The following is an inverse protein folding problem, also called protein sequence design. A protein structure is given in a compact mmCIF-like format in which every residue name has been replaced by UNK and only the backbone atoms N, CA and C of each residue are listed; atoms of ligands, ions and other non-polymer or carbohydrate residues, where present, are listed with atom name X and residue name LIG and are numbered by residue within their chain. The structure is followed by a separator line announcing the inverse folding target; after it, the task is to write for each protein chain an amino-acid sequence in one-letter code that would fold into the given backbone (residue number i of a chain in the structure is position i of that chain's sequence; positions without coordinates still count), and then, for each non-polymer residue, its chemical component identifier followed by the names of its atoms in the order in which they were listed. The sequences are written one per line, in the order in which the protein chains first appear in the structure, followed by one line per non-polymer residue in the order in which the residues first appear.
data_IF_860347014786
#
_entry.id   IF_860347014786
#
_cell.length_a   1.000
_cell.length_b   1.000
_cell.length_c   1.000
_cell.angle_alpha   90.00
_cell.angle_beta   90.00
_cell.angle_gamma   90.00
#
_symmetry.space_group_name_H-M   'P 1'
#
loop_
_entity.id
_entity.type
_entity.pdbx_description
1 polymer ?
#
# COMPACT_ATOMS: atom_id res chain seq x y z
N UNK A 1 -24.13 12.63 -19.61
CA UNK A 1 -22.87 12.92 -19.94
C UNK A 1 -22.40 13.84 -21.06
N UNK A 2 -21.28 14.44 -20.38
CA UNK A 2 -20.24 14.77 -21.11
C UNK A 2 -19.05 14.14 -21.53
N UNK A 3 -19.07 13.61 -22.73
CA UNK A 3 -17.89 12.78 -22.84
C UNK A 3 -16.83 13.68 -23.32
N UNK A 4 -16.06 13.57 -22.56
CA UNK A 4 -14.85 14.08 -21.97
C UNK A 4 -13.49 13.11 -23.03
N UNK A 5 -13.04 14.27 -23.88
CA UNK A 5 -12.19 13.72 -25.54
C UNK A 5 -11.14 12.67 -24.42
N UNK A 6 -10.18 11.84 -25.04
CA UNK A 6 -9.52 11.01 -24.81
C UNK A 6 -8.07 12.83 -24.24
N UNK A 7 -7.88 12.08 -23.40
CA UNK A 7 -6.78 13.53 -22.80
C UNK A 7 -5.95 12.91 -23.52
N UNK A 8 -5.45 14.25 -24.46
CA UNK A 8 -4.22 14.78 -25.04
C UNK A 8 -2.78 13.94 -24.70
N UNK A 9 -1.87 13.33 -25.12
CA UNK A 9 -0.86 13.11 -24.98
C UNK A 9 -0.26 14.84 -24.15
N UNK A 10 -0.54 14.30 -22.98
CA UNK A 10 0.24 16.12 -22.14
C UNK A 10 1.67 16.15 -22.55
N UNK A 11 2.07 15.37 -22.34
CA UNK A 11 3.71 14.90 -22.26
C UNK A 11 4.49 14.29 -23.75
N UNK A 12 3.45 14.22 -24.30
CA UNK A 12 4.38 13.71 -26.17
C UNK A 12 5.45 14.85 -26.47
N UNK A 13 5.71 15.55 -26.44
CA UNK A 13 7.18 16.54 -26.28
C UNK A 13 8.31 16.30 -25.25
N UNK A 14 7.90 15.22 -24.78
CA UNK A 14 9.15 14.75 -23.52
C UNK A 14 8.68 15.84 -22.12
N UNK A 15 9.06 15.70 -20.97
CA UNK A 15 9.66 16.25 -20.02
C UNK A 15 10.68 16.59 -19.60
N UNK A 16 11.32 18.01 -18.59
CA UNK A 16 12.82 17.61 -18.25
C UNK A 16 13.10 17.38 -17.37
N UNK A 17 14.27 17.53 -16.89
CA UNK A 17 14.89 16.83 -15.49
C UNK A 17 14.37 17.95 -14.48
N UNK A 18 13.82 18.98 -14.80
CA UNK A 18 13.77 19.93 -13.35
C UNK A 18 12.14 19.56 -13.46
N UNK A 19 10.79 19.70 -14.63
CA UNK A 19 9.89 19.05 -13.91
C UNK A 19 9.79 17.53 -13.48
N UNK A 20 10.43 16.51 -13.93
CA UNK A 20 10.61 15.35 -13.36
C UNK A 20 10.93 15.20 -11.86
N UNK A 21 11.81 16.02 -11.21
CA UNK A 21 11.97 16.65 -10.14
C UNK A 21 11.64 17.76 -9.31
N UNK A 22 10.37 18.33 -10.11
CA UNK A 22 9.75 19.25 -9.31
C UNK A 22 9.00 18.77 -8.05
N UNK A 23 8.99 19.21 -7.30
CA UNK A 23 8.20 19.02 -5.75
C UNK A 23 7.61 20.29 -5.64
N UNK A 24 6.41 20.04 -4.38
CA UNK A 24 6.30 21.40 -3.75
C UNK A 24 7.00 21.79 -2.71
N UNK A 25 7.18 23.44 -2.44
CA UNK A 25 7.89 23.79 -2.05
C UNK A 25 7.80 23.12 -0.47
N UNK A 26 6.39 23.52 0.02
CA UNK A 26 6.35 23.11 1.37
C UNK A 26 5.13 21.94 2.04
N UNK A 27 5.26 21.05 3.12
CA UNK A 27 4.17 20.29 3.42
C UNK A 27 2.45 20.85 2.84
N UNK A 28 1.93 20.09 1.92
CA UNK A 28 0.66 20.39 1.79
C UNK A 28 -0.52 19.53 2.49
N UNK A 29 -2.02 19.79 2.33
CA UNK A 29 -2.91 18.79 2.57
C UNK A 29 -3.31 18.27 1.13
N UNK A 30 -3.35 16.75 1.14
CA UNK A 30 -3.97 16.43 -0.38
C UNK A 30 -5.16 16.60 -0.43
N UNK A 31 -6.17 17.07 0.31
CA UNK A 31 -7.53 17.27 0.74
C UNK A 31 -7.50 18.27 1.27
N UNK A 32 -8.03 19.85 0.77
CA UNK A 32 -8.21 20.79 1.77
C UNK A 32 -9.59 20.50 3.37
N UNK A 33 -8.40 21.11 4.14
CA UNK A 33 -9.18 20.64 5.56
C UNK A 33 -9.08 19.67 6.12
N UNK A 34 -8.47 18.40 5.73
CA UNK A 34 -7.90 17.57 6.48
C UNK A 34 -6.33 17.21 6.80
N UNK A 35 -6.44 17.21 8.14
CA UNK A 35 -5.05 17.26 8.67
C UNK A 35 -3.86 16.58 8.38
N UNK A 36 -3.59 15.73 6.98
CA UNK A 36 -2.45 15.22 6.91
C UNK A 36 -1.57 15.82 5.62
N UNK A 37 -0.67 16.38 6.20
CA UNK A 37 0.05 17.56 5.30
C UNK A 37 1.61 16.37 4.71
N UNK A 38 2.11 16.22 3.32
CA UNK A 38 3.07 15.49 2.96
C UNK A 38 3.66 16.52 1.67
N UNK A 39 5.05 15.97 1.32
CA UNK A 39 5.48 16.11 0.26
C UNK A 39 5.42 15.67 -1.28
N UNK A 40 5.19 16.17 -2.38
CA UNK A 40 5.22 14.77 -3.13
C UNK A 40 5.31 15.74 -4.44
N UNK A 41 5.98 15.37 -5.53
CA UNK A 41 6.43 15.32 -7.09
C UNK A 41 5.26 16.53 -7.51
N UNK A 42 5.57 17.72 -8.23
CA UNK A 42 4.74 18.28 -9.47
C UNK A 42 5.09 17.70 -10.47
N UNK A 43 4.75 18.22 -11.65
CA UNK A 43 5.06 17.90 -13.02
C UNK A 43 4.65 16.29 -13.78
N UNK A 44 5.49 15.09 -13.97
CA UNK A 44 4.83 14.25 -14.72
C UNK A 44 4.08 13.27 -13.94
N UNK A 45 5.16 12.61 -12.27
CA UNK A 45 5.03 12.32 -11.10
C UNK A 45 3.16 12.67 -11.16
N UNK A 46 3.12 13.65 -10.84
CA UNK A 46 1.55 14.32 -10.05
C UNK A 46 0.58 13.53 -10.76
N UNK A 47 0.51 13.87 -12.43
CA UNK A 47 -0.51 13.64 -13.62
C UNK A 47 -0.20 12.19 -13.37
N UNK A 48 0.39 11.25 -13.48
CA UNK A 48 0.33 9.90 -13.34
C UNK A 48 -0.40 9.67 -12.16
N UNK A 49 0.19 9.78 -11.18
CA UNK A 49 -0.73 9.53 -9.54
C UNK A 49 -2.10 10.26 -10.16
N UNK A 50 -2.37 11.53 -10.83
CA UNK A 50 -4.00 11.89 -10.87
C UNK A 50 -4.70 10.81 -11.53
N UNK A 51 -4.38 9.79 -12.83
CA UNK A 51 -4.55 9.02 -13.38
C UNK A 51 -5.08 7.51 -12.30
N UNK A 52 -3.74 7.37 -11.45
CA UNK A 52 -3.95 6.41 -10.90
C UNK A 52 -5.34 6.53 -9.66
N UNK A 53 -5.53 7.82 -9.11
CA UNK A 53 -6.13 8.19 -8.20
C UNK A 53 -7.96 8.08 -8.83
N UNK A 54 -8.39 8.54 -10.10
CA UNK A 54 -9.22 8.71 -11.02
C UNK A 54 -9.63 7.44 -10.90
N UNK A 55 -8.79 6.17 -11.62
CA UNK A 55 -8.77 4.62 -11.44
C UNK A 55 -9.32 4.25 -10.28
N UNK A 56 -8.72 4.29 -9.25
CA UNK A 56 -9.65 3.38 -8.00
C UNK A 56 -10.49 3.93 -7.72
N UNK A 57 -10.89 5.80 -7.49
CA UNK A 57 -11.97 6.46 -6.98
C UNK A 57 -13.26 5.88 -8.38
N UNK A 58 -12.87 5.23 -9.77
CA UNK A 58 -13.72 4.85 -10.43
C UNK A 58 -14.02 3.52 -9.97
N UNK A 59 -13.36 2.90 -9.60
CA UNK A 59 -13.85 1.25 -8.90
C UNK A 59 -14.12 1.01 -7.61
N UNK A 60 -14.02 1.69 -6.99
CA UNK A 60 -14.33 2.09 -5.46
C UNK A 60 -16.10 2.76 -5.61
N UNK A 61 -16.37 3.24 -6.90
CA UNK A 61 -18.12 3.96 -7.39
C UNK A 61 -18.23 2.65 -7.86
N UNK A 62 -17.56 2.13 -8.66
CA UNK A 62 -18.81 0.69 -9.01
C UNK A 62 -19.28 0.00 -8.32
N UNK A 63 -17.68 -0.71 -7.43
CA UNK A 63 -18.20 -1.68 -5.96
C UNK A 63 -19.50 -0.94 -5.26
N UNK A 64 -19.43 0.26 -4.98
CA UNK A 64 -20.57 0.42 -4.25
C UNK A 64 -22.04 0.68 -5.23
N UNK A 65 -21.79 0.75 -5.99
CA UNK A 65 -23.26 0.76 -7.32
C UNK A 65 -23.55 -0.83 -7.34
N UNK A 66 -22.78 -1.64 -7.50
CA UNK A 66 -22.96 -3.06 -7.05
C UNK A 66 -23.63 -3.27 -5.27
N UNK A 67 -23.72 -2.15 -4.90
CA UNK A 67 -24.30 -2.79 -3.11
C UNK A 67 -23.14 -3.19 -2.53
N UNK A 68 -21.81 -3.52 -3.10
CA UNK A 68 -20.51 -3.80 -1.63
C UNK A 68 -20.30 -3.00 -1.29
N UNK A 69 -20.06 -4.12 0.02
CA UNK A 69 -19.26 -3.53 1.55
C UNK A 69 -17.52 -3.11 1.16
N UNK A 70 -17.52 -2.13 0.83
CA UNK A 70 -16.14 -1.34 0.31
C UNK A 70 -15.17 -1.65 1.85
N UNK A 71 -13.82 -2.15 1.69
CA UNK A 71 -12.92 -2.75 2.64
C UNK A 71 -11.32 -2.13 2.13
N UNK A 72 -11.26 -1.43 2.88
CA UNK A 72 -9.60 -1.15 2.75
C UNK A 72 -8.93 -1.25 3.16
N UNK A 73 -7.48 -2.52 2.07
CA UNK A 73 -7.13 -3.18 3.05
C UNK A 73 -5.21 -3.00 3.26
N UNK A 74 -4.88 -2.19 4.37
CA UNK A 74 -3.83 -1.89 4.73
C UNK A 74 -2.47 -3.01 4.59
N UNK A 75 -2.08 -2.84 3.74
CA UNK A 75 -0.36 -3.56 3.92
C UNK A 75 0.60 -3.31 3.80
N UNK A 76 2.05 -3.52 4.94
CA UNK A 76 3.41 -2.91 4.80
C UNK A 76 4.35 -3.23 3.70
N UNK A 77 3.72 -2.41 2.66
CA UNK A 77 4.13 -2.51 0.88
C UNK A 77 5.60 -2.09 1.34
N UNK A 78 5.99 -0.48 1.98
CA UNK A 78 6.82 -0.29 2.11
C UNK A 78 7.33 -0.56 3.89
N UNK A 79 8.00 -1.62 4.02
CA UNK A 79 8.39 -2.24 5.13
C UNK A 79 9.72 -1.72 5.25
N UNK A 80 9.74 -1.13 7.17
CA UNK A 80 10.72 -0.96 7.56
C UNK A 80 11.36 -2.26 8.26
N UNK A 81 12.85 -2.25 8.01
CA UNK A 81 13.11 -3.48 9.27
C UNK A 81 14.03 -4.58 8.12
N UNK A 82 13.63 -5.02 7.11
CA UNK A 82 13.56 -5.92 6.20
C UNK A 82 12.95 -6.86 5.36
N UNK A 83 11.70 -6.42 4.83
CA UNK A 83 10.73 -6.81 4.34
C UNK A 83 11.11 -6.76 2.49
N UNK A 84 11.09 -7.64 1.83
CA UNK A 84 10.51 -7.62 0.09
C UNK A 84 9.10 -7.36 -0.16
N UNK A 85 9.02 -6.11 -1.12
CA UNK A 85 8.02 -5.68 -1.17
C UNK A 85 7.49 -7.15 -2.02
N UNK A 86 7.76 -7.61 -3.32
CA UNK A 86 6.92 -8.76 -3.74
C UNK A 86 6.32 -9.44 -3.34
N UNK A 87 7.28 -9.75 -1.52
CA UNK A 87 6.64 -10.75 -0.60
C UNK A 87 5.59 -10.21 -0.20
N UNK A 88 5.42 -9.22 -0.24
CA UNK A 88 4.56 -8.45 0.89
C UNK A 88 3.04 -8.10 0.10
N UNK A 89 3.50 -8.50 -1.39
CA UNK A 89 2.29 -8.33 -2.11
C UNK A 89 1.64 -9.69 -2.51
N UNK A 90 2.46 -10.96 -2.15
CA UNK A 90 1.57 -11.89 -2.53
C UNK A 90 0.90 -12.33 -0.96
N UNK A 91 1.44 -12.04 0.17
CA UNK A 91 0.89 -11.50 0.96
C UNK A 91 -0.38 -11.09 1.21
N UNK A 92 -0.25 -10.07 0.62
CA UNK A 92 -1.52 -8.68 0.50
C UNK A 92 -2.89 -10.02 -0.16
N UNK A 93 -1.82 -10.48 -1.46
CA UNK A 93 -3.27 -11.14 -2.53
C UNK A 93 -3.55 -12.29 -1.54
N UNK A 94 -2.78 -12.84 -0.49
CA UNK A 94 -3.20 -14.23 0.64
C UNK A 94 -4.31 -13.53 1.23
N UNK A 95 -3.96 -12.35 2.01
CA UNK A 95 -5.17 -12.20 2.87
C UNK A 95 -6.62 -11.50 2.11
N UNK A 96 -6.01 -11.19 1.04
CA UNK A 96 -7.47 -10.52 0.24
C UNK A 96 -8.52 -11.95 0.00
N UNK A 97 -7.62 -12.60 -0.32
CA UNK A 97 -8.41 -13.85 -0.85
C UNK A 97 -8.67 -14.71 0.66
N UNK A 98 -8.18 -14.51 1.61
CA UNK A 98 -8.67 -15.21 2.88
C UNK A 98 -9.83 -14.58 3.75
N UNK A 99 -9.94 -13.36 3.22
CA UNK A 99 -11.16 -12.41 3.56
C UNK A 99 -12.57 -12.73 2.72
N UNK A 100 -12.02 -12.65 1.64
CA UNK A 100 -13.29 -12.99 0.61
C UNK A 100 -13.70 -14.05 0.61
N UNK A 101 -13.07 -15.14 1.26
CA UNK A 101 -13.64 -16.63 1.80
C UNK A 101 -14.56 -16.67 2.76
N UNK A 102 -13.98 -15.85 3.82
CA UNK A 102 -14.59 -15.41 5.58
C UNK A 102 -15.77 -14.79 5.47
N UNK A 103 -15.64 -13.65 4.56
CA UNK A 103 -16.43 -12.63 4.45
C UNK A 103 -17.78 -12.63 3.45
N UNK A 104 -17.55 -13.67 2.11
CA UNK A 104 -17.87 -13.73 1.10
C UNK A 104 -18.46 -12.80 0.19
N UNK A 105 -18.91 -12.78 -1.27
CA UNK A 105 -19.13 -11.79 -1.85
C UNK A 105 -19.63 -10.59 -1.67
N UNK A 106 -20.44 -10.55 -0.82
CA UNK A 106 -21.16 -8.99 -0.37
C UNK A 106 -19.68 -8.08 -0.01
N UNK A 107 -18.74 -8.20 0.02
CA UNK A 107 -17.50 -7.62 0.11
C UNK A 107 -16.94 -7.09 -1.16
N UNK A 108 -16.27 -5.92 -1.23
CA UNK A 108 -15.06 -6.08 -1.78
C UNK A 108 -13.73 -5.49 -1.46
N UNK A 109 -12.60 -5.77 -1.70
CA UNK A 109 -11.96 -4.98 -0.87
C UNK A 109 -10.27 -4.59 -1.87
N UNK A 110 -10.72 -3.29 -1.37
CA UNK A 110 -9.63 -1.98 -1.95
C UNK A 110 -8.08 -2.92 -1.38
N UNK A 111 -7.40 -3.66 -2.20
CA UNK A 111 -6.04 -4.11 -2.03
C UNK A 111 -4.60 -3.49 -2.77
N UNK A 112 -4.12 -2.48 -2.20
CA UNK A 112 -3.26 -1.25 -2.38
C UNK A 112 -1.50 -1.90 -2.78
N UNK A 113 -1.59 -3.28 -2.50
CA UNK A 113 -0.70 -3.88 -3.22
C UNK A 113 -0.69 -4.31 -5.15
N UNK A 114 -2.08 -4.39 -5.31
CA UNK A 114 -2.52 -4.44 -6.81
C UNK A 114 -2.41 -2.78 -7.28
N UNK A 115 -2.64 -1.77 -6.95
CA UNK A 115 -2.76 -0.57 -7.40
C UNK A 115 -1.12 0.31 -7.34
N UNK A 116 -0.67 0.31 -6.17
CA UNK A 116 1.10 0.70 -5.93
C UNK A 116 2.20 0.25 -6.41
N UNK A 117 1.94 -1.05 -6.63
CA UNK A 117 3.05 -1.44 -7.21
C UNK A 117 3.21 -1.75 -9.31
N UNK A 118 4.34 -1.21 -9.70
CA UNK A 118 4.94 -1.76 -11.07
C UNK A 118 5.74 -2.56 -11.07
N UNK A 119 6.21 -3.28 -10.58
CA UNK A 119 6.81 -4.61 -10.62
C UNK A 119 5.88 -5.58 -11.41
N UNK A 120 6.72 -6.68 -12.25
CA UNK A 120 5.88 -8.23 -12.60
C UNK A 120 4.87 -8.55 -11.37
N UNK A 121 5.17 -8.10 -9.82
CA UNK A 121 4.37 -8.16 -9.23
C UNK A 121 2.86 -7.85 -8.89
N UNK A 122 2.87 -6.45 -9.42
CA UNK A 122 1.47 -5.23 -9.33
C UNK A 122 1.11 -5.75 -10.71
N UNK A 123 -0.19 -5.05 -10.98
CA UNK A 123 -0.58 -4.90 -12.41
C UNK A 123 -0.14 -4.13 -13.32
N UNK A 124 0.65 -2.92 -13.57
CA UNK A 124 1.38 -2.12 -14.00
C UNK A 124 0.79 -1.24 -14.53
N UNK A 125 -0.31 -0.71 -13.56
CA UNK A 125 -1.24 0.81 -14.34
C UNK A 125 -0.72 1.75 -14.37
N UNK A 126 0.67 2.32 -13.64
CA UNK A 126 1.30 3.71 -13.71
C UNK A 126 1.93 3.43 -14.90
N UNK A 127 2.44 2.23 -15.42
CA UNK A 127 2.85 2.40 -17.17
C UNK A 127 1.89 2.32 -18.02
N UNK A 128 0.80 2.02 -18.05
CA UNK A 128 -0.27 2.45 -18.62
C UNK A 128 -0.52 4.15 -18.63
N UNK A 129 -0.69 4.35 -17.29
CA UNK A 129 -0.84 6.17 -17.29
C UNK A 129 0.04 6.84 -17.51
N UNK A 130 1.49 6.51 -17.88
CA UNK A 130 2.38 7.37 -18.63
C UNK A 130 2.47 7.00 -19.95
N UNK A 131 2.12 5.88 -20.56
CA UNK A 131 1.98 5.68 -21.96
C UNK A 131 0.76 6.26 -22.59
N UNK A 132 -0.61 6.63 -21.66
CA UNK A 132 -1.54 7.12 -21.60
C UNK A 132 -1.42 9.09 -22.18
N UNK A 133 -0.70 9.53 -21.05
CA UNK A 133 -0.19 10.56 -21.13
C UNK A 133 1.29 11.18 -21.99
N UNK A 134 1.54 9.77 -22.43
CA UNK A 134 3.21 10.19 -23.31
C UNK A 134 4.56 10.59 -22.65
N UNK A 135 4.35 9.65 -21.64
CA UNK A 135 5.84 9.79 -20.34
C UNK A 135 6.70 8.70 -20.64
N UNK A 136 7.56 9.06 -21.22
CA UNK A 136 8.86 7.42 -20.93
C UNK A 136 8.84 7.50 -19.33
N UNK A 137 8.63 6.28 -18.76
CA UNK A 137 8.08 6.22 -17.19
C UNK A 137 9.66 6.02 -16.97
N UNK A 138 10.57 4.67 -18.35
CA UNK A 138 11.85 4.54 -17.68
C UNK A 138 12.60 5.56 -17.47
N UNK A 139 12.95 6.63 -18.37
CA UNK A 139 13.44 7.89 -18.10
C UNK A 139 13.25 8.70 -16.95
N UNK A 140 11.72 8.84 -16.11
CA UNK A 140 11.41 9.78 -15.47
C UNK A 140 12.32 8.75 -14.36
N UNK A 141 11.99 7.79 -14.36
CA UNK A 141 12.18 6.87 -12.80
C UNK A 141 13.92 7.35 -12.49
N UNK A 142 14.53 7.05 -14.28
CA UNK A 142 16.04 7.49 -13.97
C UNK A 142 16.47 8.99 -13.57
N UNK A 143 15.47 9.69 -13.69
CA UNK A 143 15.55 11.40 -13.20
C UNK A 143 15.39 11.25 -12.00
N UNK A 144 13.88 11.01 -11.69
CA UNK A 144 13.24 11.11 -10.01
C UNK A 144 12.84 9.85 -10.30
N UNK A 145 12.71 9.14 -8.57
CA UNK A 145 11.92 8.07 -8.42
C UNK A 145 10.94 8.51 -7.11
N UNK A 146 9.55 7.78 -7.84
CA UNK A 146 7.94 8.36 -6.90
C UNK A 146 8.66 8.38 -5.13
N UNK A 147 8.41 9.43 -4.35
CA UNK A 147 8.77 9.54 -2.72
C UNK A 147 7.33 8.79 -2.29
N UNK A 148 7.56 8.50 -0.68
CA UNK A 148 6.32 7.94 0.06
C UNK A 148 5.54 9.18 0.20
N UNK A 149 5.80 10.29 0.33
CA UNK A 149 4.68 11.34 0.24
C UNK A 149 3.48 11.55 -1.16
N UNK A 150 4.49 10.96 -2.21
CA UNK A 150 3.60 10.78 -3.92
C UNK A 150 2.36 10.11 -3.94
N UNK A 151 2.31 8.66 -3.13
CA UNK A 151 1.60 7.57 -2.76
C UNK A 151 0.80 8.11 -1.97
N UNK A 152 1.32 8.33 -0.40
CA UNK A 152 0.59 9.12 0.68
C UNK A 152 -0.66 10.54 0.37
N UNK A 153 -0.13 10.99 -0.50
CA UNK A 153 -0.96 12.37 -1.26
C UNK A 153 -2.11 11.23 -2.10
N UNK A 154 -2.10 10.52 -2.98
CA UNK A 154 -2.85 9.30 -3.37
C UNK A 154 -3.92 8.70 -3.13
N UNK A 155 -3.06 8.20 -1.74
CA UNK A 155 -4.12 7.28 -0.95
C UNK A 155 -5.00 8.21 0.00
N UNK A 156 -4.36 9.36 0.56
CA UNK A 156 -5.38 10.36 1.50
C UNK A 156 -6.33 10.61 0.58
N UNK A 157 -6.05 11.16 -1.10
CA UNK A 157 -7.14 11.33 -1.53
C UNK A 157 -8.51 10.25 -2.12
N UNK A 158 -7.78 9.17 -2.14
CA UNK A 158 -8.68 7.90 -2.29
C UNK A 158 -9.08 7.36 -1.27
N UNK A 159 -8.84 7.63 -0.58
CA UNK A 159 -9.62 7.50 1.17
C UNK A 159 -10.67 8.51 2.08
N UNK A 160 -10.01 9.73 1.42
CA UNK A 160 -10.89 10.30 2.39
C UNK A 160 -11.83 11.59 1.61
N UNK A 161 -11.62 12.07 0.09
CA UNK A 161 -12.66 12.18 -0.72
C UNK A 161 -13.92 11.41 -0.99
N UNK A 162 -15.10 12.09 -1.03
CA UNK A 162 -16.45 11.36 -1.21
C UNK A 162 -17.36 12.88 -2.43
N UNK A 163 -18.12 11.97 -3.02
CA UNK A 163 -18.74 12.82 -3.51
C UNK A 163 -20.13 12.77 -2.33
N UNK A 164 -21.12 13.69 -3.02
CA UNK A 164 -22.57 14.15 -2.30
C UNK A 164 -23.45 12.73 -2.72
N UNK A 165 -22.94 11.72 -3.09
CA UNK A 165 -23.79 10.63 -3.28
C UNK A 165 -22.75 9.49 -3.31
N UNK A 166 -23.12 8.26 -2.48
CA UNK A 166 -22.45 7.34 -2.19
C UNK A 166 -23.27 5.97 -3.11
N UNK A 167 -22.91 5.03 -3.57
CA UNK A 167 -23.86 4.12 -4.19
C UNK A 167 -25.36 4.91 -4.21
N UNK A 168 -26.37 4.36 -3.35
CA UNK A 168 -27.87 5.00 -3.28
C UNK A 168 -28.12 5.95 -2.63
N UNK A 169 -26.90 6.40 -1.35
CA UNK A 169 -27.06 7.23 -0.46
C UNK A 169 -26.78 8.56 -0.45
N UNK A 170 -27.38 9.76 -0.30
CA UNK A 170 -27.24 11.07 -0.07
C UNK A 170 -26.50 11.71 0.98
N UNK A 171 -25.47 12.23 0.99
CA UNK A 171 -23.83 12.00 1.72
C UNK A 171 -24.68 13.57 1.98
N UNK A 172 -24.73 14.11 3.70
CA UNK A 172 -24.99 15.22 4.14
C UNK A 172 -23.73 16.12 3.97
N UNK A 173 -23.29 17.51 4.06
CA UNK A 173 -22.45 18.24 3.51
C UNK A 173 -21.60 18.34 4.41
N UNK A 174 -22.08 18.30 5.54
CA UNK A 174 -21.21 17.68 6.91
C UNK A 174 -20.37 16.86 7.01
N UNK A 175 -20.37 15.36 6.15
CA UNK A 175 -20.15 14.29 5.62
C UNK A 175 -19.25 14.31 4.47
N UNK A 176 -19.07 15.50 3.70
CA UNK A 176 -18.04 15.47 2.53
C UNK A 176 -16.51 15.14 2.94
N UNK A 177 -16.15 14.27 2.26
CA UNK A 177 -14.84 14.04 2.44
C UNK A 177 -14.35 13.73 4.05
N UNK A 178 -15.24 12.59 4.33
CA UNK A 178 -14.90 12.20 5.41
C UNK A 178 -14.87 10.72 5.27
N UNK A 179 -14.47 10.12 3.64
CA UNK A 179 -14.17 8.83 3.40
C UNK A 179 -15.19 7.74 3.15
N UNK A 180 -16.53 8.36 3.07
CA UNK A 180 -17.48 7.77 3.10
C UNK A 180 -17.82 6.56 2.00
N UNK A 181 -17.04 6.70 1.05
CA UNK A 181 -16.85 5.15 0.46
C UNK A 181 -16.50 3.59 1.04
N UNK A 182 -16.06 4.02 1.95
CA UNK A 182 -15.16 2.60 3.12
C UNK A 182 -16.32 2.50 4.21
N UNK A 183 -16.39 0.78 4.43
CA UNK A 183 -17.01 1.06 5.16
C UNK A 183 -16.21 0.29 6.61
N UNK A 184 -15.21 0.14 5.97
CA UNK A 184 -14.23 -0.99 7.18
C UNK A 184 -12.65 -0.48 6.32
N UNK A 185 -11.82 -0.65 7.55
CA UNK A 185 -10.43 -0.38 7.46
C UNK A 185 -9.84 -1.85 7.83
N UNK A 186 -9.14 -2.82 7.77
CA UNK A 186 -8.08 -3.89 7.71
C UNK A 186 -6.63 -3.84 7.84
N UNK A 187 -5.68 -3.66 8.66
CA UNK A 187 -4.63 -3.53 9.06
C UNK A 187 -4.26 -4.67 8.97
N UNK A 188 -3.47 -5.22 8.31
CA UNK A 188 -2.36 -6.28 8.44
C UNK A 188 -1.66 -6.72 9.72
N UNK A 189 -1.96 -7.93 10.33
CA UNK A 189 -1.51 -7.86 11.53
C UNK A 189 -0.56 -9.41 11.10
N UNK A 190 0.40 -10.13 12.24
CA UNK A 190 1.31 -10.85 12.16
C UNK A 190 0.52 -12.16 12.14
N UNK A 191 -0.16 -12.42 12.14
CA UNK A 191 -1.36 -13.76 12.02
C UNK A 191 -1.75 -13.85 10.85
N UNK A 192 -2.14 -13.05 9.92
CA UNK A 192 -2.37 -12.72 8.84
C UNK A 192 -1.19 -13.06 7.58
N UNK A 193 -0.01 -12.37 8.45
CA UNK A 193 1.82 -12.95 7.11
C UNK A 193 2.22 -14.44 7.74
N UNK A 194 1.74 -14.67 8.87
CA UNK A 194 1.65 -15.61 9.11
C UNK A 194 1.30 -16.88 8.63
N UNK A 195 -0.12 -16.42 8.21
CA UNK A 195 -1.14 -17.65 7.98
C UNK A 195 -0.50 -17.64 6.32
N UNK A 196 -0.10 -17.10 5.42
CA UNK A 196 0.48 -17.10 4.23
C UNK A 196 1.46 -17.84 4.01
N UNK A 197 2.50 -17.82 5.07
CA UNK A 197 3.68 -19.06 5.41
C UNK A 197 3.31 -20.30 5.75
N UNK A 198 2.35 -20.46 6.77
CA UNK A 198 1.66 -21.87 6.99
C UNK A 198 0.75 -22.20 6.24
N UNK A 199 0.13 -21.92 4.86
CA UNK A 199 -0.09 -22.35 3.62
C UNK A 199 0.72 -23.45 2.97
N UNK A 200 1.84 -23.02 3.50
CA UNK A 200 3.25 -23.58 2.33
C UNK A 200 3.85 -24.50 3.26
N UNK A 201 3.94 -24.74 4.29
CA UNK A 201 4.71 -25.52 5.15
C UNK A 201 4.37 -25.68 6.91
N UNK A 202 4.33 -27.25 6.88
CA UNK A 202 4.15 -27.83 8.51
C UNK A 202 4.43 -26.99 9.93
N UNK A 203 5.22 -25.82 9.84
CA UNK A 203 5.65 -24.82 10.05
C UNK A 203 5.79 -23.41 9.79
N UNK A 204 5.88 -22.29 10.97
CA UNK A 204 6.32 -20.81 10.41
C UNK A 204 7.20 -20.67 9.72
N UNK A 205 8.23 -21.35 10.15
CA UNK A 205 10.34 -21.44 9.93
C UNK A 205 10.35 -22.37 8.72
N UNK A 206 9.51 -23.56 8.63
CA UNK A 206 9.75 -24.02 7.58
C UNK A 206 8.53 -23.38 5.93
N UNK A 207 7.78 -22.63 6.04
CA UNK A 207 7.30 -22.16 5.54
C UNK A 207 8.18 -21.23 5.03
N UNK A 208 8.28 -19.99 5.76
CA UNK A 208 9.12 -19.14 5.20
C UNK A 208 10.43 -19.04 4.72
N UNK A 209 11.40 -20.73 5.63
CA UNK A 209 12.44 -21.07 4.22
C UNK A 209 12.31 -22.06 3.22
N UNK A 210 11.01 -22.61 2.70
CA UNK A 210 10.44 -23.11 1.55
C UNK A 210 10.00 -21.54 0.96
N UNK A 211 9.35 -20.89 1.13
CA UNK A 211 9.05 -19.42 0.31
C UNK A 211 10.49 -18.94 0.14
N UNK A 212 11.32 -18.70 0.87
CA UNK A 212 12.28 -18.41 0.03
C UNK A 212 13.39 -19.09 -0.60
N UNK A 213 13.54 -20.50 -0.64
CA UNK A 213 14.23 -21.29 -1.16
C UNK A 213 13.54 -20.84 -2.85
N UNK A 214 12.01 -21.32 -3.07
CA UNK A 214 11.46 -21.08 -4.23
C UNK A 214 11.02 -20.05 -4.71
N UNK A 215 11.35 -18.74 -4.15
CA UNK A 215 11.43 -17.49 -4.51
C UNK A 215 12.63 -17.44 -5.48
N UNK A 216 13.85 -17.52 -4.88
CA UNK A 216 15.17 -18.00 -4.91
C UNK A 216 15.33 -18.51 -6.14
N UNK A 217 15.06 -19.36 -6.61
CA UNK A 217 15.05 -20.37 -7.34
C UNK A 217 14.08 -19.79 -8.47
N UNK A 218 12.82 -19.33 -8.44
CA UNK A 218 12.17 -18.93 -9.79
C UNK A 218 11.98 -17.71 -10.00
N UNK A 219 12.20 -16.57 -9.13
CA UNK A 219 11.69 -15.22 -9.34
C UNK A 219 13.27 -14.01 -9.34
N UNK A 220 13.87 -13.96 -11.05
CA UNK A 220 14.85 -13.50 -11.02
C UNK A 220 15.00 -11.50 -9.73
N UNK A 221 14.09 -11.23 -9.51
CA UNK A 221 13.94 -9.96 -9.14
C UNK A 221 14.30 -10.28 -7.37
N UNK A 222 13.50 -11.01 -6.89
CA UNK A 222 13.86 -12.06 -5.93
C UNK A 222 14.99 -12.61 -5.50
N UNK A 223 15.60 -13.37 -6.73
CA UNK A 223 17.68 -13.85 -6.44
C UNK A 223 18.34 -12.46 -6.75
N UNK A 224 18.25 -11.63 -7.57
CA UNK A 224 19.07 -10.32 -7.78
C UNK A 224 19.19 -9.32 -6.64
N UNK A 225 18.06 -9.20 -5.82
CA UNK A 225 17.93 -8.75 -4.40
C UNK A 225 19.01 -9.38 -3.36
N UNK A 226 18.85 -10.80 -3.32
CA UNK A 226 19.48 -11.24 -2.17
C UNK A 226 20.76 -12.18 -2.83
N UNK A 227 21.38 -12.20 -3.95
CA UNK A 227 22.33 -12.86 -4.35
C UNK A 227 23.86 -12.32 -4.21
N UNK A 228 23.59 -11.20 -3.27
CA UNK A 228 25.18 -10.30 -2.98
C UNK A 228 25.60 -11.23 -1.52
N UNK A 229 25.39 -11.93 -0.72
CA UNK A 229 26.02 -12.56 0.03
C UNK A 229 27.22 -13.45 -0.67
N UNK A 230 26.24 -14.40 -2.31
CA UNK A 230 27.34 -15.62 -2.37
C UNK A 230 26.95 -15.78 -4.08
N UNK A 231 27.77 -15.94 -4.51
CA UNK A 231 27.60 -15.53 -6.06
C UNK A 231 27.96 -16.99 -6.59
N UNK A 232 27.09 -17.78 -6.46
CA UNK A 232 26.57 -19.33 -7.17
C UNK A 232 27.87 -19.80 -8.42
N UNK A 233 27.77 -18.70 -9.37
CA UNK A 233 28.30 -18.90 -10.66
C UNK A 233 29.36 -19.06 -10.52
N UNK A 234 30.26 -18.22 -9.67
CA UNK A 234 31.64 -17.91 -9.48
C UNK A 234 31.97 -18.96 -8.71
N UNK A 235 31.19 -19.47 -7.53
CA UNK A 235 31.42 -20.31 -6.38
C UNK A 235 31.32 -21.60 -7.46
N UNK A 236 30.41 -22.05 -8.13
CA UNK A 236 30.77 -23.29 -9.22
C UNK A 236 31.44 -23.13 -10.25
N UNK A 237 32.69 -21.95 -10.86
CA UNK A 237 33.14 -21.86 -11.30
C UNK A 237 34.74 -22.00 -10.42
N UNK A 238 34.84 -21.91 -9.63
CA UNK A 238 35.85 -21.88 -8.66
C UNK A 238 35.96 -23.45 -8.74
N UNK A 239 35.03 -24.54 -7.96
CA UNK A 239 34.97 -25.43 -8.11
C UNK A 239 34.93 -26.46 -9.27
N UNK A 240 34.93 -25.63 -10.66
CA UNK A 240 34.93 -26.47 -11.42
C UNK A 240 36.35 -26.20 -11.65
N UNK A 241 37.07 -25.07 -11.54
CA UNK A 241 38.34 -24.96 -12.25
C UNK A 241 39.66 -25.28 -10.82
N UNK A 242 39.39 -25.78 -9.54
CA UNK A 242 39.93 -26.14 -8.55
C UNK A 242 40.46 -24.75 -7.89
N UNK A 243 39.83 -23.64 -7.90
CA UNK A 243 40.49 -22.37 -7.47
C UNK A 243 39.36 -22.14 -6.55
N UNK A 244 40.63 -21.19 -5.46
CA UNK A 244 39.70 -21.02 -4.18
C UNK A 244 38.51 -19.79 -4.55
N UNK A 245 37.74 -19.84 -3.70
CA UNK A 245 36.28 -19.06 -3.66
C UNK A 245 37.01 -18.44 -2.17
N UNK A 246 37.31 -16.69 -3.05
CA UNK A 246 37.70 -15.69 -2.16
C UNK A 246 36.55 -15.65 -1.40
N UNK A 247 37.10 -15.57 0.53
CA UNK A 247 36.20 -15.58 1.28
C UNK A 247 34.65 -16.75 1.70
N UNK A 248 34.82 -17.38 1.36
CA UNK A 248 34.21 -18.36 1.12
C UNK A 248 33.34 -18.80 2.47
N UNK A 249 33.90 -18.65 3.58
CA UNK A 249 33.18 -18.61 5.53
C UNK A 249 32.53 -17.25 5.08
N UNK A 250 33.29 -15.78 4.93
CA UNK A 250 32.36 -14.75 5.08
C UNK A 250 30.78 -14.84 4.08
N UNK A 251 31.15 -15.19 2.93
CA UNK A 251 30.34 -15.12 1.75
C UNK A 251 28.87 -16.25 2.64
N UNK A 252 29.54 -17.47 3.49
CA UNK A 252 28.46 -18.11 3.70
C UNK A 252 27.59 -18.01 5.38
N UNK A 253 28.40 -17.23 5.90
CA UNK A 253 27.84 -16.32 7.11
C UNK A 253 26.78 -15.34 6.76
N UNK A 254 27.58 -14.84 5.76
CA UNK A 254 26.73 -13.26 5.02
C UNK A 254 25.35 -13.84 4.85
N UNK A 255 25.48 -15.19 3.80
CA UNK A 255 23.75 -15.72 3.37
C UNK A 255 23.30 -16.43 4.13
N UNK A 256 23.69 -16.73 5.57
CA UNK A 256 23.04 -17.75 6.82
C UNK A 256 22.61 -16.27 7.38
N UNK A 257 23.47 -15.17 7.95
CA UNK A 257 22.60 -14.31 8.30
C UNK A 257 21.53 -13.40 7.75
N UNK A 258 21.61 -13.54 6.27
CA UNK A 258 20.27 -13.04 5.61
C UNK A 258 19.15 -13.82 5.24
N UNK A 259 19.14 -14.81 5.62
CA UNK A 259 17.78 -15.80 5.40
C UNK A 259 17.55 -15.75 6.92
N UNK A 260 18.32 -15.74 8.10
CA UNK A 260 17.74 -15.49 9.37
C UNK A 260 16.93 -14.24 9.30
N UNK A 261 17.28 -13.21 8.89
CA UNK A 261 16.95 -11.89 8.75
C UNK A 261 15.93 -11.95 7.93
N UNK A 262 15.29 -12.44 7.57
CA UNK A 262 14.19 -12.77 6.51
C UNK A 262 13.16 -13.50 7.20
N UNK A 263 13.68 -14.87 7.85
CA UNK A 263 12.75 -15.53 8.69
C UNK A 263 12.30 -14.65 10.21
N UNK A 264 13.20 -13.91 10.76
CA UNK A 264 13.06 -12.86 11.67
C UNK A 264 12.22 -11.68 11.61
N UNK A 265 11.98 -11.17 10.05
CA UNK A 265 11.30 -10.29 9.43
C UNK A 265 10.00 -10.40 9.43
N UNK A 266 9.59 -11.74 8.59
CA UNK A 266 8.46 -12.05 8.29
C UNK A 266 7.78 -13.29 9.31
N UNK A 267 8.52 -13.57 10.03
CA UNK A 267 7.77 -14.70 11.72
C UNK A 267 7.65 -13.18 12.46
N UNK A 268 7.79 -12.16 12.87
CA UNK A 268 7.87 -11.34 14.32
C UNK A 268 7.63 -9.61 13.73
N UNK A 269 8.02 -9.28 12.52
CA UNK A 269 7.46 -7.83 12.33
C UNK A 269 6.88 -7.76 11.02
N UNK A 270 6.80 -8.27 10.11
CA UNK A 270 5.69 -7.89 9.31
C UNK A 270 4.28 -7.56 9.36
N UNK A 271 3.94 -6.50 9.78
CA UNK A 271 2.63 -6.24 9.97
C UNK A 271 2.62 -4.84 9.86
N UNK A 272 1.14 -4.05 9.64
CA UNK A 272 1.26 -2.99 9.46
C UNK A 272 2.11 -1.57 11.19
N UNK A 273 2.28 -2.59 12.14
CA UNK A 273 2.93 -1.95 13.24
C UNK A 273 4.29 -1.26 13.04
N UNK A 274 4.83 -2.03 11.26
CA UNK A 274 6.29 -1.85 11.06
C UNK A 274 6.06 -1.66 9.69
N UNK A 275 5.38 -0.16 9.24
CA UNK A 275 5.39 0.36 8.01
C UNK A 275 4.82 2.00 8.26
N UNK A 276 6.19 2.65 7.28
CA UNK A 276 5.22 3.95 7.42
C UNK A 276 4.07 4.49 6.83
N UNK A 277 3.78 3.41 5.55
CA UNK A 277 2.25 3.94 5.09
C UNK A 277 1.21 3.09 5.87
N UNK A 278 1.34 2.35 6.86
CA UNK A 278 0.55 1.63 7.55
C UNK A 278 0.00 2.76 8.62
N UNK A 279 1.02 3.24 9.19
CA UNK A 279 0.96 4.60 10.41
C UNK A 279 0.03 5.44 9.77
N UNK A 280 0.42 6.12 8.51
CA UNK A 280 -0.37 6.85 7.90
C UNK A 280 -1.87 6.78 7.40
N UNK A 281 -1.85 5.84 6.66
CA UNK A 281 -3.37 5.09 6.70
C UNK A 281 -4.42 4.94 8.26
N UNK A 282 -3.49 4.73 8.85
CA UNK A 282 -4.18 4.70 10.55
C UNK A 282 -4.29 5.73 11.06
N UNK A 283 -3.61 6.96 10.68
CA UNK A 283 -3.71 8.23 11.09
C UNK A 283 -4.85 9.03 9.90
N UNK A 284 -4.97 8.73 8.96
CA UNK A 284 -6.43 9.27 8.06
C UNK A 284 -7.51 8.16 8.52
N UNK A 285 -7.59 7.14 9.20
CA UNK A 285 -9.00 6.20 9.57
C UNK A 285 -8.88 7.16 11.01
N UNK A 286 -8.47 7.43 12.03
CA UNK A 286 -8.43 7.79 12.82
C UNK A 286 -9.20 9.46 13.02
N UNK A 287 -8.35 10.09 12.02
CA UNK A 287 -9.02 11.32 11.60
C UNK A 287 -10.33 11.64 10.91
N UNK A 288 -10.56 10.28 10.16
CA UNK A 288 -11.90 10.44 9.66
C UNK A 288 -12.97 9.43 10.97
N UNK A 289 -12.86 8.73 11.28
CA UNK A 289 -13.93 8.32 12.63
C UNK A 289 -14.22 10.11 13.40
N UNK A 290 -13.10 10.25 13.88
CA UNK A 290 -13.05 12.10 14.46
C UNK A 290 -14.06 12.87 13.65
N UNK A 291 -13.75 12.76 12.34
CA UNK A 291 -14.71 13.86 11.72
C UNK A 291 -15.85 13.82 11.70
N UNK A 292 -16.35 12.28 11.41
CA UNK A 292 -17.38 11.87 11.31
C UNK A 292 -18.46 11.94 12.57
N UNK A 293 -17.84 11.34 14.01
CA UNK A 293 -18.47 12.00 14.95
C UNK A 293 -18.80 13.16 15.38
N UNK A 294 -17.95 13.68 14.74
CA UNK A 294 -17.88 15.63 14.97
C UNK A 294 -19.27 15.58 14.79
N UNK A 295 -19.36 15.47 13.27
CA UNK A 295 -20.29 15.43 12.30
C UNK A 295 -22.33 15.57 12.79
N UNK A 296 -21.76 14.46 13.53
CA UNK A 296 -23.25 14.21 14.24
C UNK A 296 -23.40 14.98 15.51
N UNK A 297 -22.92 15.12 16.37
CA UNK A 297 -22.31 15.76 17.30
C UNK A 297 -24.14 16.52 17.64
N UNK A 298 -24.49 16.07 18.52
CA UNK A 298 -25.98 16.64 19.31
C UNK A 298 -25.93 16.60 20.59
N UNK A 299 -26.22 17.88 21.72
CA UNK A 299 -26.26 17.62 23.00
C UNK A 299 -27.55 17.60 23.06
N UNK A 300 -28.25 17.99 22.52
CA UNK A 300 -29.64 17.77 22.97
C UNK A 300 -30.24 16.18 22.98
N UNK A 301 -29.56 15.35 22.20
CA UNK A 301 -30.02 13.95 21.64
C UNK A 301 -28.78 12.85 21.96
N UNK A 302 -28.85 13.18 23.43
CA UNK A 302 -27.68 12.02 24.38
C UNK A 302 -26.55 11.75 23.28
N UNK A 303 -26.16 12.80 22.46
CA UNK A 303 -25.19 12.80 21.21
C UNK A 303 -24.02 14.00 21.73
N UNK A 304 -23.72 14.26 22.71
CA UNK A 304 -22.86 15.13 23.09
C UNK A 304 -21.44 15.14 22.64
N UNK A 305 -20.79 14.06 22.60
CA UNK A 305 -19.85 13.63 21.91
C UNK A 305 -19.76 12.91 20.42
N UNK A 306 -20.69 12.77 19.91
CA UNK A 306 -21.42 12.43 18.52
C UNK A 306 -21.25 11.01 18.13
N UNK A 307 -22.10 10.34 17.38
CA UNK A 307 -23.05 9.08 17.07
C UNK A 307 -21.21 8.14 16.42
N UNK A 308 -21.12 7.25 17.59
CA UNK A 308 -20.26 5.88 17.44
C UNK A 308 -20.83 5.22 16.36
N UNK A 309 -22.21 5.27 15.74
CA UNK A 309 -22.33 4.51 14.70
C UNK A 309 -22.19 5.01 13.54
N UNK A 310 -21.76 6.08 13.57
CA UNK A 310 -21.05 6.92 11.80
C UNK A 310 -19.57 6.40 11.73
N UNK A 311 -18.99 6.05 12.67
CA UNK A 311 -17.46 5.24 12.84
C UNK A 311 -17.30 3.76 11.63
N UNK A 312 -16.29 4.47 11.17
CA UNK A 312 -15.82 3.33 10.01
C UNK A 312 -14.95 2.07 10.62
N UNK A 313 -15.27 1.12 10.41
CA UNK A 313 -15.33 -0.11 11.54
C UNK A 313 -13.87 0.23 11.04
N UNK A 314 -12.68 -0.73 12.11
CA UNK A 314 -11.20 -0.82 12.09
C UNK A 314 -11.15 -2.39 12.13
N UNK A 315 -10.16 -3.01 11.29
CA UNK A 315 -9.39 -4.26 12.10
C UNK A 315 -8.26 -4.22 11.98
N UNK A 316 -7.69 -5.16 12.96
CA UNK A 316 -6.06 -5.60 12.71
C UNK A 316 -6.35 -7.15 13.42
N UNK A 317 -5.24 -7.68 12.32
CA UNK A 317 -5.03 -9.02 12.75
C UNK A 317 -5.91 -10.20 12.79
N UNK A 318 -7.07 -10.04 12.05
CA UNK A 318 -7.99 -10.94 11.69
C UNK A 318 -9.22 -10.61 12.80
N UNK A 319 -9.31 -9.59 14.01
CA UNK A 319 -10.10 -9.25 14.73
C UNK A 319 -10.73 -7.52 14.58
N UNK A 320 -12.04 -7.10 15.52
CA UNK A 320 -12.24 -5.76 15.00
C UNK A 320 -11.27 -5.44 16.21
N UNK A 321 -10.55 -4.09 16.16
CA UNK A 321 -9.83 -3.24 16.61
C UNK A 321 -11.34 -2.64 17.78
N UNK A 322 -10.41 -2.03 19.03
CA UNK A 322 -11.20 -1.58 20.12
C UNK A 322 -11.71 -0.54 19.94
N UNK A 323 -12.84 -0.08 20.61
CA UNK A 323 -13.44 1.03 20.38
C UNK A 323 -12.40 2.39 20.19
N UNK A 324 -11.88 2.37 21.70
CA UNK A 324 -10.47 3.08 21.99
C UNK A 324 -9.51 3.15 20.35
N UNK A 325 -8.85 2.59 20.51
CA UNK A 325 -7.92 2.19 19.22
C UNK A 325 -7.99 3.04 18.32
N UNK A 326 -9.71 3.16 17.27
CA UNK A 326 -9.66 3.81 16.26
C UNK A 326 -9.80 5.28 16.61
N UNK A 327 -9.73 5.69 17.75
CA UNK A 327 -9.52 7.25 17.77
C UNK A 327 -7.87 7.69 18.15
N UNK A 328 -6.90 6.71 18.39
CA UNK A 328 -5.68 6.86 19.24
C UNK A 328 -5.06 7.03 17.95
N UNK A 329 -3.87 8.25 17.76
CA UNK A 329 -2.67 8.31 16.71
C UNK A 329 -1.94 7.42 17.08
N UNK A 330 -1.32 6.92 16.01
CA UNK A 330 0.07 6.93 16.37
C UNK A 330 1.25 6.86 15.22
N UNK A 331 2.78 6.77 15.45
CA UNK A 331 4.02 7.36 15.21
C UNK A 331 3.53 7.96 13.65
N UNK A 332 4.08 8.94 13.42
CA UNK A 332 3.77 9.69 11.84
C UNK A 332 4.62 9.02 10.57
N UNK A 333 4.18 8.33 9.54
CA UNK A 333 4.84 7.73 8.48
C UNK A 333 5.61 8.11 7.97
N UNK A 334 5.27 9.04 6.60
CA UNK A 334 5.39 10.36 5.49
C UNK A 334 4.92 11.45 6.15
N UNK A 335 3.68 11.47 6.78
CA UNK A 335 3.39 13.10 7.17
C UNK A 335 4.00 13.84 7.95
N UNK A 336 4.17 14.70 7.99
CA UNK A 336 5.03 15.84 8.00
C UNK A 336 4.10 17.00 9.29
#
# INVERSE_FOLDING_TARGET
MKNSKPDSKKWSKGFTEAQAKGMIPEPQEPVPGFPMRYLWHTGPWFDIFEKQIELIASDIRRAKAEGKLVVYLSCPISSRGGGYSGTNVDIAKHAERTLLQRWGEGFWILNPAQYQLESKAGTGLMNRHAEQLGIDIALLRKQAAPAGGDYMRMWTRVLVENGGRVGERDIAGALLNTGQYFDAYYFLGPKDVQSFFLAEGDSLTAGVQAYFARKYATDADFRAKFRKPLDWDELSRCNQKGEEFKDKDGALRDWTLLRSDFLRYYGLRASANFSLGSHDEWLIFSHLNRLRREATRNPAKFMADGDAGEQIAGFFDGNQVDPASTEIPLSRGYSC
#
